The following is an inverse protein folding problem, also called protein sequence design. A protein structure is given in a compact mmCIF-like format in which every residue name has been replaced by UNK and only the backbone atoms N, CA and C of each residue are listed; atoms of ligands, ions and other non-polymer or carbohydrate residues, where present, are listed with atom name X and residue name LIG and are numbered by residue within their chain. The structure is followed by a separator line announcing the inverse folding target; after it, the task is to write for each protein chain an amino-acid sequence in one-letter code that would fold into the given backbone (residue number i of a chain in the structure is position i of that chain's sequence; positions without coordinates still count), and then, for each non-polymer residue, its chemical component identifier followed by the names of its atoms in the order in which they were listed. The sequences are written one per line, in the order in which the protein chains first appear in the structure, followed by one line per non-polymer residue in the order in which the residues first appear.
data_IF_808497345675
#
_entry.id   IF_808497345675
#
_cell.length_a   1.000
_cell.length_b   1.000
_cell.length_c   1.000
_cell.angle_alpha   90.00
_cell.angle_beta   90.00
_cell.angle_gamma   90.00
#
_symmetry.space_group_name_H-M   'P 1'
#
loop_
_entity.id
_entity.type
_entity.pdbx_description
1 polymer ?
#
# COMPACT_ATOMS: atom_id res chain seq x y z
N UNK A 1 -8.35 -19.82 33.83
CA UNK A 1 -7.22 -19.03 33.59
C UNK A 1 -7.85 -17.84 32.92
N UNK A 2 -8.52 -17.21 33.66
CA UNK A 2 -8.61 -15.60 32.83
C UNK A 2 -8.14 -15.17 31.78
N UNK A 3 -7.73 -15.36 30.77
CA UNK A 3 -6.52 -14.36 30.04
C UNK A 3 -7.43 -13.20 29.76
N UNK A 4 -6.87 -11.72 30.52
CA UNK A 4 -7.08 -10.31 30.41
C UNK A 4 -7.98 -9.66 29.08
N UNK A 5 -8.28 -9.94 28.33
CA UNK A 5 -9.05 -10.29 26.86
C UNK A 5 -8.52 -8.47 26.53
N UNK A 6 -8.60 -7.37 27.35
CA UNK A 6 -8.01 -6.33 26.91
C UNK A 6 -6.77 -5.97 27.09
N UNK A 7 -5.69 -6.72 27.49
CA UNK A 7 -4.28 -6.61 27.34
C UNK A 7 -3.78 -7.53 26.24
N UNK A 8 -4.81 -8.47 25.85
CA UNK A 8 -4.17 -8.38 24.56
C UNK A 8 -4.58 -7.85 23.40
N UNK A 9 -5.97 -7.17 23.47
CA UNK A 9 -6.15 -5.95 22.13
C UNK A 9 -4.82 -5.12 22.45
N UNK A 10 -5.04 -4.30 23.89
CA UNK A 10 -4.26 -3.30 23.40
C UNK A 10 -2.55 -3.75 23.07
N UNK A 11 -2.17 -5.04 23.62
CA UNK A 11 -0.60 -5.34 23.23
C UNK A 11 -0.36 -5.54 21.87
N UNK A 12 -1.58 -5.74 20.91
CA UNK A 12 -1.27 -6.00 19.43
C UNK A 12 -1.73 -4.80 18.87
N UNK A 13 -2.88 -3.98 19.31
CA UNK A 13 -3.08 -2.38 18.82
C UNK A 13 -2.08 -1.68 19.28
N UNK A 14 -1.31 -1.75 20.58
CA UNK A 14 -0.04 -0.75 21.16
C UNK A 14 1.25 -1.09 20.61
N UNK A 15 1.66 -2.14 20.19
CA UNK A 15 2.85 -1.99 19.46
C UNK A 15 3.24 -0.81 18.21
N UNK A 16 2.24 0.12 18.52
CA UNK A 16 2.43 1.39 17.75
C UNK A 16 2.25 2.75 18.78
N UNK A 17 2.98 2.41 19.75
CA UNK A 17 3.74 3.88 20.27
C UNK A 17 4.82 4.04 20.64
N UNK A 18 5.66 4.31 20.13
CA UNK A 18 7.18 5.31 20.60
C UNK A 18 6.94 6.04 19.53
N UNK A 19 6.61 7.20 19.24
CA UNK A 19 7.24 8.72 18.58
C UNK A 19 8.07 9.35 18.97
N UNK A 20 9.29 8.14 18.49
CA UNK A 20 10.51 9.21 19.45
C UNK A 20 11.03 10.06 17.89
N UNK A 21 11.43 10.92 18.19
CA UNK A 21 11.65 11.92 17.33
C UNK A 21 12.89 11.44 16.64
N UNK A 22 13.19 10.92 16.38
CA UNK A 22 14.35 10.16 15.83
C UNK A 22 14.73 11.38 14.26
N UNK A 23 15.33 12.04 14.28
CA UNK A 23 16.05 12.56 13.51
C UNK A 23 16.77 11.75 12.72
N UNK A 24 15.95 11.39 11.52
CA UNK A 24 16.81 10.16 10.61
C UNK A 24 17.87 11.10 10.16
N UNK A 25 19.03 11.00 10.53
CA UNK A 25 20.24 10.78 9.50
C UNK A 25 19.86 10.52 7.65
N UNK A 26 19.94 12.27 7.15
CA UNK A 26 19.50 11.74 5.89
C UNK A 26 21.22 11.74 4.78
N UNK A 27 21.32 10.07 4.78
CA UNK A 27 21.89 9.71 3.84
C UNK A 27 21.07 9.99 2.49
N UNK A 28 21.75 10.75 1.57
CA UNK A 28 20.30 10.92 0.48
C UNK A 28 20.16 9.66 -0.11
N UNK A 29 19.03 9.67 -0.24
CA UNK A 29 18.24 8.32 -1.08
C UNK A 29 19.19 7.97 -2.13
N UNK A 30 19.57 6.55 -2.45
CA UNK A 30 20.80 5.80 -3.24
C UNK A 30 20.41 6.21 -4.88
N UNK A 31 19.65 6.70 -5.47
CA UNK A 31 19.19 6.53 -6.62
C UNK A 31 19.80 8.04 -7.29
N UNK A 32 20.15 9.06 -5.88
CA UNK A 32 20.28 10.70 -6.40
C UNK A 32 21.62 11.08 -6.83
N UNK A 33 22.63 10.14 -6.42
CA UNK A 33 23.93 10.70 -6.81
C UNK A 33 23.95 11.42 -8.12
N UNK A 34 22.64 11.27 -9.13
CA UNK A 34 23.17 12.03 -10.44
C UNK A 34 22.27 12.68 -10.55
N UNK A 35 20.93 12.86 -9.99
CA UNK A 35 19.14 13.67 -10.13
C UNK A 35 19.15 14.82 -9.87
N UNK A 36 19.52 16.29 -10.32
CA UNK A 36 18.93 17.50 -10.07
C UNK A 36 18.22 17.97 -9.82
N UNK A 37 16.80 17.07 -9.96
CA UNK A 37 15.74 17.37 -9.16
C UNK A 37 15.38 16.25 -8.10
N UNK A 38 15.06 16.30 -6.69
CA UNK A 38 14.43 15.50 -5.87
C UNK A 38 13.19 15.76 -5.58
N UNK A 39 12.20 14.81 -5.93
CA UNK A 39 10.77 15.30 -5.36
C UNK A 39 10.23 14.41 -4.46
N UNK A 40 11.38 15.19 -3.24
CA UNK A 40 11.07 14.92 -2.01
C UNK A 40 9.51 14.80 -1.38
N UNK A 41 8.68 15.51 -1.65
CA UNK A 41 7.26 15.46 -1.21
C UNK A 41 6.43 15.57 -2.61
N UNK A 42 5.22 15.27 -2.24
CA UNK A 42 4.09 14.85 -3.00
C UNK A 42 3.31 16.52 -3.58
N UNK A 43 3.70 16.46 -5.15
CA UNK A 43 2.67 17.65 -5.66
C UNK A 43 1.53 18.23 -4.94
N UNK A 44 1.77 18.97 -4.36
CA UNK A 44 0.74 19.80 -3.74
C UNK A 44 -0.65 20.38 -4.98
N UNK A 45 -1.56 20.33 -4.20
CA UNK A 45 -3.17 20.37 -5.07
C UNK A 45 -2.80 22.15 -5.69
N UNK A 46 -3.31 21.74 -7.00
CA UNK A 46 -3.29 23.52 -7.06
C UNK A 46 -4.42 24.15 -6.11
N UNK A 47 -4.54 25.39 -6.61
CA UNK A 47 -5.15 26.07 -5.88
C UNK A 47 -6.61 26.24 -6.50
N UNK A 48 -6.95 26.00 -7.51
CA UNK A 48 -8.02 25.79 -8.02
C UNK A 48 -8.73 24.30 -7.94
N UNK A 49 -8.46 23.64 -7.66
CA UNK A 49 -8.64 22.13 -6.95
C UNK A 49 -9.08 22.47 -5.85
N UNK A 50 -8.45 23.38 -4.77
CA UNK A 50 -8.23 23.55 -3.74
C UNK A 50 -9.80 24.30 -3.08
N UNK A 51 -9.99 24.92 -4.25
CA UNK A 51 -11.50 25.87 -3.82
C UNK A 51 -12.28 24.98 -4.57
N UNK A 52 -12.20 24.46 -5.54
CA UNK A 52 -13.40 23.40 -5.93
C UNK A 52 -13.62 22.20 -4.97
N UNK A 53 -12.83 21.73 -3.94
CA UNK A 53 -13.13 20.60 -3.14
C UNK A 53 -13.82 21.60 -2.11
N UNK A 54 -13.33 22.74 -1.76
CA UNK A 54 -13.85 23.50 -0.64
C UNK A 54 -15.38 23.82 -1.23
N UNK A 55 -15.71 24.24 -2.52
CA UNK A 55 -16.71 24.73 -2.89
C UNK A 55 -17.78 23.13 -2.59
N UNK A 56 -17.49 22.08 -3.24
CA UNK A 56 -18.20 20.97 -2.76
C UNK A 56 -18.59 20.40 -1.65
N UNK A 57 -17.45 20.64 -0.67
CA UNK A 57 -17.95 20.27 0.84
C UNK A 57 -19.08 21.14 1.24
N UNK A 58 -18.88 22.49 0.53
CA UNK A 58 -20.14 23.22 1.28
C UNK A 58 -21.44 23.02 0.86
N UNK A 59 -21.58 22.76 -0.26
CA UNK A 59 -22.95 22.26 -1.12
C UNK A 59 -22.13 21.21 -2.21
N UNK A 60 -22.39 19.82 -1.95
CA UNK A 60 -22.25 18.97 -2.59
C UNK A 60 -23.19 18.37 -3.83
N UNK A 61 -23.92 19.62 -4.84
CA UNK A 61 -24.49 20.04 -5.64
C UNK A 61 -23.86 19.19 -6.91
N UNK A 62 -24.74 18.25 -7.81
CA UNK A 62 -24.03 17.75 -9.12
C UNK A 62 -23.28 19.03 -9.83
N UNK A 63 -23.74 19.70 -10.14
CA UNK A 63 -22.74 21.57 -10.56
C UNK A 63 -21.52 21.65 -9.73
N UNK A 64 -21.07 21.60 -8.13
CA UNK A 64 -19.93 21.57 -7.93
C UNK A 64 -19.11 20.00 -7.63
N UNK A 65 -19.82 18.88 -8.37
CA UNK A 65 -19.53 17.60 -8.29
C UNK A 65 -18.43 17.37 -9.88
N UNK A 66 -19.49 18.23 -10.95
CA UNK A 66 -18.98 18.27 -12.44
C UNK A 66 -17.82 19.17 -12.24
N UNK A 67 -18.10 20.63 -12.30
CA UNK A 67 -16.96 21.36 -11.99
C UNK A 67 -15.43 20.65 -11.49
N UNK A 68 -15.87 19.96 -9.76
CA UNK A 68 -14.62 19.23 -9.47
C UNK A 68 -13.75 18.18 -10.09
N UNK A 69 -14.48 17.60 -11.10
CA UNK A 69 -14.48 16.24 -11.83
C UNK A 69 -13.58 16.76 -12.94
N UNK A 70 -14.44 18.11 -13.85
CA UNK A 70 -13.48 18.38 -14.75
C UNK A 70 -12.05 19.15 -14.49
N UNK A 71 -12.12 19.87 -13.32
CA UNK A 71 -10.38 20.23 -12.62
C UNK A 71 -9.50 19.06 -12.53
N UNK A 72 -10.04 17.56 -11.87
CA UNK A 72 -9.40 16.84 -12.36
C UNK A 72 -9.01 16.08 -13.17
N UNK A 73 -10.35 15.92 -14.44
CA UNK A 73 -9.26 15.51 -15.42
C UNK A 73 -8.49 16.39 -16.25
N UNK A 74 -8.17 17.76 -16.65
CA UNK A 74 -7.76 18.53 -16.55
C UNK A 74 -6.37 18.61 -16.26
N UNK A 75 -6.41 18.14 -14.41
CA UNK A 75 -4.86 18.00 -13.81
C UNK A 75 -4.70 16.72 -14.36
N UNK A 76 -4.79 16.00 -14.67
CA UNK A 76 -4.95 14.57 -14.95
C UNK A 76 -4.36 14.41 -16.72
N UNK A 77 -4.85 15.06 -17.64
CA UNK A 77 -4.26 15.25 -18.75
C UNK A 77 -3.03 15.86 -18.90
N UNK A 78 -3.04 17.06 -17.95
CA UNK A 78 -1.49 17.92 -17.97
C UNK A 78 -0.26 17.11 -17.42
N UNK A 79 -0.48 15.83 -16.92
CA UNK A 79 0.84 14.82 -16.12
C UNK A 79 1.08 14.14 -17.10
N UNK A 80 -0.88 13.42 -17.84
CA UNK A 80 -0.24 12.89 -19.22
C UNK A 80 0.69 13.15 -19.97
N UNK A 81 -0.12 14.43 -20.50
CA UNK A 81 1.24 15.17 -21.89
C UNK A 81 2.49 15.10 -21.68
N UNK A 82 2.44 15.57 -20.24
CA UNK A 82 4.21 15.42 -19.49
C UNK A 82 4.66 14.16 -19.93
N UNK A 83 4.29 13.09 -19.65
CA UNK A 83 4.78 11.67 -19.70
C UNK A 83 5.13 11.47 -21.54
N UNK A 84 4.01 11.66 -22.24
CA UNK A 84 3.92 11.42 -23.52
C UNK A 84 5.31 12.46 -24.06
N UNK A 85 5.53 13.80 -23.69
CA UNK A 85 6.25 14.73 -23.92
C UNK A 85 7.79 14.01 -23.75
N UNK A 86 8.16 13.34 -22.72
CA UNK A 86 9.20 12.73 -22.30
C UNK A 86 9.08 11.00 -22.55
N UNK A 87 8.28 10.55 -23.11
CA UNK A 87 8.62 9.52 -24.28
C UNK A 87 9.16 9.36 -25.63
N UNK A 88 8.20 10.90 -26.25
CA UNK A 88 9.25 11.10 -27.29
C UNK A 88 10.43 11.64 -27.65
N UNK A 89 10.85 12.11 -26.38
CA UNK A 89 12.74 12.50 -25.97
C UNK A 89 13.10 11.40 -25.47
N UNK A 90 12.28 10.70 -25.05
CA UNK A 90 13.82 8.86 -25.18
C UNK A 90 13.30 8.51 -26.01
N UNK A 91 12.72 8.65 -27.12
CA UNK A 91 12.36 8.02 -28.33
C UNK A 91 13.56 8.47 -29.23
N UNK A 92 14.07 9.31 -29.22
CA UNK A 92 15.44 10.52 -29.79
C UNK A 92 16.60 10.20 -28.97
N UNK A 93 16.33 10.13 -27.64
CA UNK A 93 17.86 10.09 -26.79
C UNK A 93 18.45 8.84 -26.39
N UNK A 94 17.64 7.71 -25.58
CA UNK A 94 17.78 6.74 -25.34
C UNK A 94 18.58 5.94 -25.90
N UNK A 95 19.59 5.28 -25.23
CA UNK A 95 20.58 4.53 -26.18
C UNK A 95 20.06 2.75 -25.79
N UNK A 96 18.66 2.10 -25.14
CA UNK A 96 18.47 1.56 -24.52
C UNK A 96 17.11 1.59 -24.53
N UNK A 97 16.73 0.08 -25.37
CA UNK A 97 14.82 0.10 -25.90
C UNK A 97 14.33 0.02 -24.67
N UNK A 98 15.16 -0.80 -23.72
CA UNK A 98 14.24 -0.55 -22.41
C UNK A 98 12.94 -0.09 -22.30
N UNK A 99 14.25 1.36 -21.92
CA UNK A 99 13.32 2.75 -21.49
C UNK A 99 12.86 3.13 -22.03
N UNK A 100 12.70 2.66 -23.14
CA UNK A 100 11.49 3.52 -24.27
C UNK A 100 10.45 2.43 -24.00
N UNK A 101 10.54 1.43 -24.02
CA UNK A 101 9.24 0.64 -23.54
C UNK A 101 8.61 0.39 -22.10
N UNK A 102 9.78 0.54 -21.43
CA UNK A 102 9.32 0.91 -19.26
C UNK A 102 8.37 2.03 -19.77
N UNK A 103 9.06 3.19 -20.44
CA UNK A 103 8.26 4.59 -20.33
C UNK A 103 6.45 4.53 -21.61
N UNK A 104 6.93 3.88 -22.53
CA UNK A 104 5.65 3.43 -23.07
C UNK A 104 4.35 2.74 -22.44
N UNK A 105 5.16 1.66 -21.43
CA UNK A 105 4.34 0.77 -21.05
C UNK A 105 3.52 1.54 -19.57
N UNK A 106 3.96 2.94 -19.18
CA UNK A 106 3.57 3.80 -18.23
C UNK A 106 2.82 4.52 -18.72
N UNK A 107 2.88 5.04 -20.19
CA UNK A 107 2.02 6.15 -20.74
C UNK A 107 0.65 5.20 -21.23
N UNK A 108 1.03 4.17 -21.56
CA UNK A 108 -0.50 3.61 -22.31
C UNK A 108 -1.38 2.93 -20.78
N UNK A 109 -0.87 2.39 -20.05
CA UNK A 109 -1.57 1.95 -18.59
C UNK A 109 -2.47 4.05 -18.01
N UNK A 110 -1.81 4.70 -18.40
CA UNK A 110 -2.30 5.95 -17.82
C UNK A 110 -3.27 6.31 -18.74
N UNK A 111 -3.20 6.00 -20.27
CA UNK A 111 -4.13 6.47 -21.04
C UNK A 111 -5.75 5.21 -20.66
N UNK A 112 -5.44 4.16 -20.80
CA UNK A 112 -6.37 3.37 -20.58
C UNK A 112 -6.98 3.26 -19.30
N UNK A 113 -6.07 3.36 -17.88
CA UNK A 113 -7.42 4.55 -16.81
C UNK A 113 -6.79 5.13 -16.44
N UNK A 114 -7.42 6.06 -17.59
CA UNK A 114 -7.87 7.68 -17.20
C UNK A 114 -9.00 8.10 -16.09
N UNK A 115 -10.24 7.66 -16.54
CA UNK A 115 -11.65 7.78 -15.90
C UNK A 115 -11.29 7.15 -14.83
N UNK A 116 -10.77 5.68 -14.25
CA UNK A 116 -10.71 5.31 -13.01
C UNK A 116 -9.73 6.13 -12.14
N UNK A 117 -8.52 6.82 -12.84
CA UNK A 117 -8.04 8.03 -11.56
C UNK A 117 -8.84 8.73 -11.52
N UNK A 118 -9.48 9.61 -12.47
CA UNK A 118 -10.31 10.45 -12.12
C UNK A 118 -11.28 10.45 -11.30
N UNK A 119 -12.21 8.82 -11.42
CA UNK A 119 -13.10 8.22 -10.38
C UNK A 119 -12.32 8.00 -8.98
N UNK A 120 -11.26 7.35 -8.64
CA UNK A 120 -10.49 7.40 -7.60
C UNK A 120 -10.27 8.87 -7.42
N UNK A 121 -9.73 9.70 -7.66
CA UNK A 121 -9.77 10.82 -6.92
C UNK A 121 -10.94 11.87 -6.36
N UNK A 122 -12.45 11.41 -7.55
CA UNK A 122 -12.96 12.47 -6.67
C UNK A 122 -13.50 11.35 -5.56
N UNK A 123 -13.50 10.69 -5.72
CA UNK A 123 -13.96 9.08 -4.37
C UNK A 123 -12.96 10.27 -3.26
N UNK A 124 -11.96 10.15 -3.30
CA UNK A 124 -11.20 10.62 -2.29
C UNK A 124 -11.45 11.99 -1.87
N UNK A 125 -11.97 12.96 -2.97
CA UNK A 125 -12.00 14.53 -2.25
C UNK A 125 -13.58 14.55 -1.91
N UNK A 126 -14.15 14.03 -2.27
CA UNK A 126 -15.72 13.58 -1.79
C UNK A 126 -15.51 13.08 -0.41
N UNK A 127 -15.00 12.59 -0.04
CA UNK A 127 -15.10 11.67 1.32
C UNK A 127 -15.09 12.87 2.91
N UNK A 128 -16.05 12.95 3.50
CA UNK A 128 -16.11 13.27 4.10
C UNK A 128 -14.93 13.71 5.44
N UNK A 129 -14.40 12.24 5.50
CA UNK A 129 -13.09 11.85 6.23
C UNK A 129 -12.05 13.01 5.57
N UNK A 130 -11.82 13.47 4.60
CA UNK A 130 -10.86 14.52 4.29
C UNK A 130 -10.63 15.51 4.48
N UNK A 131 -10.11 15.77 6.09
CA UNK A 131 -10.09 17.04 7.02
C UNK A 131 -8.49 17.50 6.89
N UNK A 132 -7.99 18.38 7.45
CA UNK A 132 -7.27 18.39 8.13
C UNK A 132 -6.70 17.60 9.61
N UNK A 133 -5.86 16.96 9.73
CA UNK A 133 -5.41 16.04 11.19
C UNK A 133 -6.15 14.74 10.46
N UNK A 134 -6.69 14.38 9.23
CA UNK A 134 -7.44 13.00 9.03
C UNK A 134 -6.48 11.42 8.91
N UNK A 135 -5.27 11.22 9.23
CA UNK A 135 -4.34 11.02 9.30
C UNK A 135 -3.51 10.64 10.82
N UNK A 136 -4.57 10.48 12.21
CA UNK A 136 -4.34 9.96 13.38
C UNK A 136 -4.93 8.25 12.75
N UNK A 137 -3.73 7.86 13.50
CA UNK A 137 -3.71 6.48 13.85
C UNK A 137 -5.07 5.81 14.92
N UNK A 138 -5.69 5.54 14.77
CA UNK A 138 -6.64 5.04 16.13
C UNK A 138 -6.32 3.46 16.60
N UNK A 139 -5.68 3.07 17.15
CA UNK A 139 -5.20 1.90 17.55
C UNK A 139 -4.29 0.95 16.52
N UNK A 140 -3.56 2.13 15.66
CA UNK A 140 -2.70 1.62 14.85
C UNK A 140 -3.46 1.33 13.17
N UNK A 141 -4.23 1.78 13.23
CA UNK A 141 -5.16 2.08 12.32
C UNK A 141 -5.76 3.38 11.22
N UNK A 142 -5.29 3.56 10.55
CA UNK A 142 -5.63 4.96 9.43
C UNK A 142 -7.08 4.55 8.41
N UNK A 143 -7.36 5.96 8.43
CA UNK A 143 -8.63 6.13 7.45
C UNK A 143 -7.92 5.64 5.94
N UNK A 144 -9.05 4.95 5.35
CA UNK A 144 -8.97 4.63 3.60
C UNK A 144 -9.32 5.47 3.07
N UNK A 145 -9.13 7.06 2.95
CA UNK A 145 -10.13 7.89 1.94
C UNK A 145 -10.70 7.57 0.53
N UNK A 146 -12.10 7.75 0.06
CA UNK A 146 -12.22 6.90 -1.00
C UNK A 146 -12.69 5.58 -1.03
N UNK A 147 -12.19 5.18 0.14
CA UNK A 147 -12.98 3.62 0.52
C UNK A 147 -14.23 3.78 1.05
N UNK A 148 -15.07 2.93 1.85
CA UNK A 148 -16.33 2.43 2.47
C UNK A 148 -15.92 3.61 3.97
N UNK A 149 -16.76 4.00 4.41
CA UNK A 149 -16.77 5.22 5.50
C UNK A 149 -15.97 4.31 6.65
N UNK A 150 -15.84 3.01 7.02
CA UNK A 150 -15.88 2.98 8.06
C UNK A 150 -14.53 1.60 7.62
N UNK A 151 -14.09 1.47 6.15
CA UNK A 151 -12.68 1.01 6.25
C UNK A 151 -11.14 1.82 6.65
N UNK A 152 -10.45 1.48 7.05
CA UNK A 152 -8.93 1.88 8.09
C UNK A 152 -8.07 0.76 7.89
N UNK A 153 -6.74 1.15 7.52
CA UNK A 153 -6.02 0.41 7.16
C UNK A 153 -4.73 0.54 8.12
N UNK A 154 -4.29 -1.16 8.00
CA UNK A 154 -2.77 -0.68 9.55
C UNK A 154 -1.79 -0.21 8.71
N UNK A 155 -1.25 0.77 10.19
CA UNK A 155 -0.26 1.73 9.41
C UNK A 155 1.39 0.68 9.31
N UNK A 156 1.83 0.20 9.23
CA UNK A 156 2.47 -1.28 8.81
C UNK A 156 2.06 -2.27 8.18
N UNK A 157 2.65 -3.25 7.55
CA UNK A 157 2.43 -4.65 7.23
C UNK A 157 2.42 -5.29 8.58
N UNK A 158 1.68 -6.67 8.78
CA UNK A 158 2.26 -7.55 10.17
C UNK A 158 3.31 -7.90 10.50
N UNK A 159 3.73 -7.96 11.40
CA UNK A 159 5.11 -7.77 11.96
C UNK A 159 5.68 -9.67 12.17
N UNK A 160 6.50 -10.11 12.41
CA UNK A 160 6.65 -11.42 12.42
C UNK A 160 6.50 -11.42 14.35
N UNK A 161 7.09 -10.48 14.96
CA UNK A 161 6.48 -9.97 16.63
C UNK A 161 5.02 -10.21 16.56
N UNK A 162 3.89 -9.87 15.88
CA UNK A 162 2.58 -9.83 15.65
C UNK A 162 1.88 -11.21 15.62
N UNK A 163 2.76 -11.58 14.60
CA UNK A 163 2.15 -13.23 13.78
C UNK A 163 2.84 -14.11 14.93
N UNK A 164 4.03 -13.88 15.75
CA UNK A 164 4.19 -14.90 16.87
C UNK A 164 3.12 -15.27 17.86
N UNK A 165 2.51 -14.17 18.02
CA UNK A 165 1.33 -13.47 19.34
C UNK A 165 -0.15 -14.61 18.46
N UNK A 166 -0.07 -14.30 17.48
CA UNK A 166 -1.23 -15.75 16.48
C UNK A 166 -1.00 -16.69 17.23
N UNK A 167 0.25 -16.98 16.79
CA UNK A 167 0.83 -18.51 16.40
C UNK A 167 0.61 -19.18 17.84
N UNK A 168 1.22 -18.36 18.85
CA UNK A 168 1.05 -18.55 20.16
C UNK A 168 -0.48 -18.74 20.80
N UNK A 169 -1.58 -17.78 20.32
CA UNK A 169 -2.85 -17.68 20.46
C UNK A 169 -3.44 -19.49 20.31
N UNK A 170 -3.33 -19.86 19.06
CA UNK A 170 -3.86 -20.34 17.77
C UNK A 170 -3.58 -21.70 17.98
N UNK A 171 -2.48 -22.41 18.13
CA UNK A 171 -1.44 -23.22 17.61
C UNK A 171 -1.47 -23.55 16.58
N UNK A 172 -1.50 -22.68 15.59
CA UNK A 172 -1.19 -23.10 14.41
C UNK A 172 0.48 -23.14 13.64
N UNK A 173 0.74 -24.13 12.59
CA UNK A 173 1.92 -23.82 12.41
C UNK A 173 2.84 -22.89 11.82
N UNK A 174 3.98 -22.61 12.24
CA UNK A 174 4.83 -21.22 12.05
C UNK A 174 5.16 -21.41 10.72
N UNK A 175 5.57 -20.23 9.95
CA UNK A 175 6.30 -20.01 8.71
C UNK A 175 7.24 -20.88 8.57
N UNK A 176 7.82 -21.02 7.19
CA UNK A 176 8.70 -22.38 7.15
C UNK A 176 10.02 -22.36 7.72
N UNK A 177 10.25 -20.55 7.42
CA UNK A 177 11.63 -20.35 8.18
C UNK A 177 11.74 -20.02 9.52
N UNK A 178 10.81 -20.38 10.03
CA UNK A 178 11.04 -20.06 11.66
C UNK A 178 11.33 -21.83 11.96
N UNK A 179 12.48 -21.36 12.38
CA UNK A 179 13.39 -22.41 13.00
C UNK A 179 12.90 -22.64 14.48
N UNK A 180 12.81 -24.58 14.07
CA UNK A 180 11.72 -25.56 15.26
C UNK A 180 10.43 -23.86 15.78
N UNK A 181 10.09 -23.33 14.81
CA UNK A 181 8.57 -22.33 15.24
C UNK A 181 9.14 -20.91 16.04
N UNK A 182 10.17 -20.96 16.07
CA UNK A 182 10.43 -20.29 16.56
C UNK A 182 10.95 -18.69 15.41
N UNK A 183 10.29 -17.77 16.18
CA UNK A 183 10.64 -16.34 14.87
C UNK A 183 11.77 -16.36 14.55
N UNK A 184 12.47 -15.90 13.91
CA UNK A 184 13.69 -15.24 13.62
C UNK A 184 14.38 -14.29 14.07
N UNK A 185 15.68 -14.74 14.74
CA UNK A 185 16.63 -13.96 15.63
C UNK A 185 16.55 -12.60 14.94
N UNK A 186 16.60 -11.29 15.80
CA UNK A 186 16.53 -9.91 15.17
C UNK A 186 15.53 -9.25 14.11
N UNK A 187 14.38 -10.62 13.71
CA UNK A 187 13.39 -9.90 12.99
C UNK A 187 11.74 -10.19 13.37
N UNK A 188 12.12 -9.40 14.50
CA UNK A 188 10.60 -9.16 14.92
C UNK A 188 9.68 -8.29 14.21
N UNK A 189 10.77 -7.09 14.12
CA UNK A 189 10.04 -5.44 13.66
C UNK A 189 9.94 -5.92 11.90
N UNK A 190 10.63 -7.14 11.23
CA UNK A 190 10.34 -7.27 9.64
C UNK A 190 9.27 -7.94 9.52
N UNK A 191 8.49 -8.03 8.64
CA UNK A 191 7.15 -8.47 7.76
C UNK A 191 7.05 -9.85 8.12
N UNK A 192 6.13 -10.70 8.13
CA UNK A 192 5.90 -11.87 8.10
C UNK A 192 5.84 -12.16 6.95
N UNK A 193 6.64 -13.18 6.46
CA UNK A 193 6.34 -13.49 4.81
C UNK A 193 6.67 -15.05 4.90
N UNK A 194 6.56 -15.80 4.02
CA UNK A 194 6.42 -16.98 4.01
C UNK A 194 4.89 -17.86 4.84
N UNK A 195 4.03 -17.06 4.00
CA UNK A 195 2.61 -17.00 4.76
C UNK A 195 1.39 -17.62 3.38
N UNK A 196 0.76 -18.10 3.24
CA UNK A 196 -0.10 -18.32 2.45
C UNK A 196 -1.22 -17.05 2.56
N UNK A 197 -1.70 -16.87 1.89
CA UNK A 197 -3.38 -15.94 1.68
C UNK A 197 -4.00 -16.80 2.95
N UNK A 198 -4.43 -18.00 2.58
CA UNK A 198 -5.19 -18.76 3.74
C UNK A 198 -4.67 -18.16 5.33
N UNK A 199 -3.39 -18.65 5.35
CA UNK A 199 -2.70 -17.90 6.74
C UNK A 199 -3.14 -16.80 7.37
N UNK A 200 -3.15 -15.92 6.18
CA UNK A 200 -3.11 -14.44 6.64
C UNK A 200 -5.02 -13.95 6.63
N UNK A 201 -5.36 -14.75 5.72
CA UNK A 201 -7.11 -14.70 6.18
C UNK A 201 -7.43 -15.47 7.73
N UNK A 202 -7.15 -16.47 8.18
CA UNK A 202 -6.96 -16.79 9.12
C UNK A 202 -6.39 -16.05 10.37
N UNK A 203 -5.68 -14.74 10.04
CA UNK A 203 -4.90 -14.23 11.37
C UNK A 203 -5.93 -13.07 11.10
N UNK A 204 -6.34 -12.54 10.42
CA UNK A 204 -7.85 -11.69 10.22
C UNK A 204 -8.99 -11.84 10.62
N UNK A 205 -8.96 -13.50 10.86
CA UNK A 205 -10.22 -13.87 11.49
C UNK A 205 -10.20 -13.85 13.13
N UNK A 206 -9.22 -14.29 13.17
CA UNK A 206 -8.47 -14.20 14.56
C UNK A 206 -8.54 -12.86 15.50
N UNK A 207 -7.86 -12.21 14.90
CA UNK A 207 -8.04 -10.25 15.25
C UNK A 207 -9.84 -10.14 15.16
N UNK A 208 -10.64 -10.37 14.54
CA UNK A 208 -11.83 -10.53 14.59
C UNK A 208 -12.53 -10.74 15.86
N UNK A 209 -11.85 -12.07 16.50
CA UNK A 209 -12.62 -12.53 17.48
C UNK A 209 -12.20 -12.06 18.51
N UNK A 210 -10.79 -11.31 18.25
CA UNK A 210 -10.74 -10.34 19.37
C UNK A 210 -11.32 -9.06 19.81
N UNK A 211 -11.94 -8.49 18.43
CA UNK A 211 -12.47 -7.39 18.62
C UNK A 211 -14.15 -7.14 18.57
N UNK A 212 -14.76 -7.19 19.30
CA UNK A 212 -16.22 -6.93 19.03
C UNK A 212 -16.99 -5.77 18.47
N UNK A 213 -16.14 -4.76 18.17
CA UNK A 213 -16.35 -3.38 17.33
C UNK A 213 -16.25 -3.27 16.11
N UNK A 214 -15.45 -4.63 15.46
CA UNK A 214 -15.03 -4.28 13.90
C UNK A 214 -14.38 -5.92 13.43
N UNK A 215 -14.30 -5.92 12.27
CA UNK A 215 -14.02 -6.77 11.78
C UNK A 215 -12.39 -6.63 10.67
N UNK A 216 -11.68 -7.16 10.84
CA UNK A 216 -10.42 -7.38 10.03
C UNK A 216 -10.29 -8.20 9.12
N UNK A 217 -9.72 -7.91 8.08
CA UNK A 217 -9.59 -8.90 6.96
C UNK A 217 -8.81 -8.40 5.84
N UNK A 218 -8.09 -8.63 4.80
CA UNK A 218 -7.48 -8.32 3.91
C UNK A 218 -7.67 -7.47 3.11
N UNK A 219 -6.91 -6.16 2.90
CA UNK A 219 -7.46 -5.17 1.96
C UNK A 219 -7.76 -5.50 0.44
N UNK A 220 -9.02 -4.82 -0.03
CA UNK A 220 -9.07 -4.83 -1.51
C UNK A 220 -7.99 -4.69 -2.70
N UNK A 221 -7.56 -5.11 -4.16
CA UNK A 221 -6.58 -4.31 -4.65
C UNK A 221 -6.76 -2.54 -4.48
N UNK A 222 -8.55 -2.90 -4.64
CA UNK A 222 -8.90 -1.14 -4.70
C UNK A 222 -8.54 0.08 -3.15
N UNK A 223 -8.95 -0.92 -2.12
CA UNK A 223 -8.74 -0.60 -0.65
C UNK A 223 -6.86 -0.05 -0.83
N UNK A 224 -6.25 -0.68 -0.97
CA UNK A 224 -4.80 -0.79 -0.72
C UNK A 224 -4.40 0.06 -1.69
N UNK A 225 -4.87 0.55 -2.69
CA UNK A 225 -4.47 1.45 -4.12
C UNK A 225 -4.93 2.97 -3.24
N UNK A 226 -6.65 3.05 -2.89
CA UNK A 226 -6.68 3.94 -1.98
C UNK A 226 -5.56 4.85 -0.73
N UNK A 227 -4.96 3.55 -0.10
CA UNK A 227 -4.42 3.96 1.25
C UNK A 227 -3.06 4.34 0.35
N UNK A 228 -2.55 3.79 -0.44
CA UNK A 228 -1.24 3.83 -0.83
C UNK A 228 -1.50 5.10 -1.47
N UNK A 229 -1.85 5.79 -2.47
CA UNK A 229 -2.17 6.24 -3.09
C UNK A 229 -0.94 6.54 -4.13
N UNK A 230 -0.34 7.64 -5.03
CA UNK A 230 0.54 7.71 -5.71
C UNK A 230 2.08 7.37 -4.91
N UNK A 231 2.90 6.25 -5.98
CA UNK A 231 4.19 5.78 -5.30
C UNK A 231 5.33 7.41 -5.14
N UNK A 232 5.92 8.14 -4.73
CA UNK A 232 6.68 9.30 -4.37
C UNK A 232 8.03 8.75 -5.62
N UNK A 233 8.21 9.26 -6.85
CA UNK A 233 9.25 9.05 -8.04
C UNK A 233 10.62 9.01 -6.95
N UNK A 234 10.94 9.57 -6.34
CA UNK A 234 12.37 9.78 -6.17
C UNK A 234 12.41 9.23 -3.81
N UNK A 235 11.78 8.50 -3.63
CA UNK A 235 11.51 7.77 -1.82
C UNK A 235 12.15 6.85 -2.16
N UNK A 236 13.28 6.69 -1.04
CA UNK A 236 13.68 5.42 -0.81
C UNK A 236 13.31 4.34 -0.07
N UNK A 237 12.80 2.87 -0.82
CA UNK A 237 12.36 1.98 -0.18
C UNK A 237 13.03 0.73 -0.58
N UNK A 238 12.63 -0.74 0.35
CA UNK A 238 13.88 -1.99 0.18
C UNK A 238 12.92 -2.44 -1.41
N UNK A 239 13.70 -2.25 -3.09
CA UNK A 239 13.31 -2.53 -3.83
C UNK A 239 14.52 -3.00 -4.59
N UNK A 240 14.66 -4.13 -5.30
CA UNK A 240 15.86 -4.69 -5.73
C UNK A 240 17.39 -4.93 -5.10
N UNK A 241 17.35 -4.89 -4.04
CA UNK A 241 18.11 -4.94 -2.80
C UNK A 241 18.65 -5.71 -2.84
N UNK A 242 17.74 -7.37 -2.75
CA UNK A 242 17.90 -8.72 -2.88
C UNK A 242 18.43 -9.59 -1.37
N UNK A 243 18.63 -8.35 -0.66
CA UNK A 243 19.24 -8.72 0.84
C UNK A 243 17.75 -9.32 1.68
N UNK A 244 16.81 -9.52 1.20
CA UNK A 244 15.63 -9.69 2.00
C UNK A 244 14.97 -8.60 2.56
N UNK A 245 13.98 -9.35 3.54
CA UNK A 245 13.33 -7.79 4.22
C UNK A 245 13.65 -6.98 4.70
N UNK A 246 13.39 -5.80 5.16
CA UNK A 246 13.86 -4.83 6.05
C UNK A 246 12.88 -4.85 7.54
N UNK A 247 13.05 -3.91 8.72
CA UNK A 247 12.18 -3.67 9.53
C UNK A 247 11.15 -2.87 8.87
N UNK A 248 9.74 -2.84 9.56
CA UNK A 248 8.86 -2.42 8.55
C UNK A 248 8.68 -1.00 8.53
N UNK A 249 9.61 -0.56 9.81
CA UNK A 249 10.10 0.97 9.76
C UNK A 249 11.14 1.64 9.46
N UNK A 250 12.03 0.68 8.69
CA UNK A 250 13.59 1.69 8.33
C UNK A 250 13.06 2.61 7.21
N UNK A 251 12.41 2.22 6.68
CA UNK A 251 11.50 3.31 5.52
C UNK A 251 10.34 4.37 5.76
N UNK A 252 10.49 4.71 6.97
CA UNK A 252 8.76 5.35 7.74
C UNK A 252 9.07 6.96 7.00
N UNK A 253 9.72 7.42 6.18
CA UNK A 253 9.77 8.77 5.18
C UNK A 253 9.25 8.55 3.99
N UNK A 254 8.62 7.71 3.49
CA UNK A 254 8.16 7.26 2.87
C UNK A 254 6.29 6.32 2.66
N UNK A 255 5.18 7.57 2.71
CA UNK A 255 3.98 7.16 3.40
C UNK A 255 3.39 7.56 2.59
N UNK A 256 2.27 6.59 2.66
CA UNK A 256 0.88 6.39 1.83
C UNK A 256 0.08 7.73 1.91
N UNK A 257 -1.29 7.19 0.94
CA UNK A 257 -1.69 8.32 1.17
C UNK A 257 -2.84 8.78 2.45
N UNK A 258 -2.64 7.45 3.02
CA UNK A 258 -3.60 7.82 4.18
C UNK A 258 -2.72 7.82 5.48
N UNK A 259 -1.50 8.06 5.21
CA UNK A 259 -0.21 7.61 6.11
C UNK A 259 0.69 6.35 6.70
N UNK A 260 0.33 5.59 5.98
CA UNK A 260 0.90 3.99 6.18
C UNK A 260 2.11 4.05 5.15
N UNK A 261 2.93 3.39 6.26
CA UNK A 261 4.39 3.02 5.69
C UNK A 261 4.50 2.20 4.77
N UNK A 262 5.40 1.73 4.67
CA UNK A 262 6.23 0.45 3.96
C UNK A 262 5.04 -0.18 2.69
N UNK A 263 4.39 1.12 2.30
CA UNK A 263 3.35 0.32 0.94
C UNK A 263 3.77 0.12 -0.40
N UNK A 264 5.45 0.28 -0.58
CA UNK A 264 6.22 -0.06 -1.54
C UNK A 264 7.66 -0.49 -1.11
N UNK A 265 7.51 -1.78 -2.04
CA UNK A 265 8.99 -2.49 -1.41
C UNK A 265 8.48 -3.31 -0.34
N UNK A 266 9.73 -3.72 0.12
CA UNK A 266 9.69 -4.78 1.57
C UNK A 266 8.87 -6.42 1.22
N UNK A 267 7.98 -6.01 1.08
CA UNK A 267 6.99 -7.88 0.87
C UNK A 267 6.11 -7.13 -0.32
N UNK A 268 5.66 -8.11 -1.26
CA UNK A 268 4.54 -8.01 -1.80
C UNK A 268 2.92 -8.49 -0.72
N UNK A 269 2.36 -7.89 -0.66
CA UNK A 269 1.14 -7.49 0.40
C UNK A 269 -0.04 -8.35 -0.19
N UNK A 270 -0.53 -9.44 0.44
CA UNK A 270 -2.06 -10.48 0.21
C UNK A 270 -2.77 -9.00 0.32
N UNK A 271 -3.50 -9.40 -1.03
CA UNK A 271 -5.26 -8.78 -0.96
C UNK A 271 -6.62 -9.51 -1.57
N UNK A 272 -7.90 -9.41 -0.83
CA UNK A 272 -9.21 -10.21 -1.00
C UNK A 272 -9.37 -10.19 -2.75
N UNK A 273 -8.47 -9.17 -3.67
CA UNK A 273 -9.05 -9.37 -5.19
C UNK A 273 -8.43 -10.61 -5.23
N UNK A 274 -8.97 -11.11 -6.29
CA UNK A 274 -8.78 -12.40 -7.54
C UNK A 274 -8.10 -12.25 -8.45
N UNK A 275 -6.83 -12.66 -9.15
CA UNK A 275 -6.30 -12.39 -10.05
C UNK A 275 -7.35 -13.27 -11.86
N UNK A 276 -7.76 -12.96 -12.13
CA UNK A 276 -8.60 -13.60 -13.80
C UNK A 276 -7.32 -14.01 -14.21
N UNK A 277 -7.10 -15.40 -14.31
CA UNK A 277 -6.53 -16.65 -15.02
C UNK A 277 -6.64 -17.43 -15.74
N UNK A 278 -6.15 -17.34 -17.03
CA UNK A 278 -7.17 -18.26 -18.18
C UNK A 278 -7.27 -19.90 -17.26
N UNK A 279 -8.32 -20.78 -17.51
CA UNK A 279 -8.65 -22.23 -16.70
C UNK A 279 -8.07 -23.24 -16.97
N UNK A 280 -7.28 -22.77 -17.97
CA UNK A 280 -6.11 -23.45 -18.51
C UNK A 280 -4.94 -23.41 -17.67
N UNK A 281 -4.35 -22.33 -17.72
CA UNK A 281 -3.40 -21.78 -16.44
C UNK A 281 -3.41 -21.77 -15.02
N UNK A 282 -4.98 -22.16 -14.50
CA UNK A 282 -5.41 -22.24 -13.23
C UNK A 282 -5.26 -23.40 -12.96
N UNK A 283 -5.71 -24.59 -13.20
CA UNK A 283 -5.91 -25.87 -12.89
C UNK A 283 -7.12 -25.89 -11.65
N UNK A 284 -8.11 -24.66 -11.98
CA UNK A 284 -9.05 -24.76 -10.82
C UNK A 284 -8.51 -24.22 -9.23
N UNK A 285 -7.55 -23.33 -9.86
CA UNK A 285 -6.53 -23.43 -8.58
C UNK A 285 -7.44 -21.68 -8.68
N UNK A 286 -7.24 -21.09 -6.65
CA UNK A 286 -7.69 -19.99 -6.67
C UNK A 286 -6.59 -18.89 -6.91
N UNK A 287 -6.07 -17.56 -7.32
CA UNK A 287 -5.00 -16.91 -7.45
C UNK A 287 -5.73 -15.82 -6.53
N UNK A 288 -4.56 -14.99 -5.74
CA UNK A 288 -5.11 -14.02 -5.19
C UNK A 288 -3.99 -13.28 -5.49
N UNK A 289 -4.73 -11.41 -5.55
CA UNK A 289 -3.63 -10.51 -5.80
C UNK A 289 -2.55 -10.06 -5.01
N UNK A 290 -1.38 -9.70 -5.02
CA UNK A 290 -0.88 -9.12 -4.42
C UNK A 290 0.21 -7.66 -4.88
N UNK A 291 0.05 -6.80 -3.65
CA UNK A 291 0.26 -5.49 -3.86
C UNK A 291 1.89 -4.46 -3.49
N UNK A 292 2.04 -3.97 -3.83
CA UNK A 292 3.50 -2.89 -3.03
C UNK A 292 4.65 -3.33 -3.80
N UNK A 293 4.84 -4.59 -4.22
CA UNK A 293 6.67 -5.21 -4.76
C UNK A 293 7.04 -5.41 -3.74
N UNK A 294 8.38 -6.40 -3.98
CA UNK A 294 9.06 -7.14 -2.76
C UNK A 294 10.17 -6.27 -2.72
N UNK A 295 10.91 -6.97 -1.54
CA UNK A 295 12.62 -6.50 -1.59
C UNK A 295 13.49 -6.93 -2.96
N UNK A 296 12.71 -7.82 -3.50
CA UNK A 296 13.50 -8.73 -5.09
C UNK A 296 12.91 -8.16 -6.28
N UNK A 297 11.92 -7.20 -5.93
CA UNK A 297 11.35 -7.00 -7.39
C UNK A 297 11.84 -4.98 -7.84
N UNK A 298 11.83 -5.54 -9.02
CA UNK A 298 12.39 -4.02 -9.80
C UNK A 298 11.35 -3.06 -9.42
N UNK A 299 11.73 -1.60 -9.25
CA UNK A 299 10.84 -0.67 -8.77
C UNK A 299 9.67 0.09 -9.33
N UNK A 300 9.82 -0.80 -10.78
CA UNK A 300 8.50 -0.70 -12.06
C UNK A 300 7.67 -1.29 -11.09
N UNK A 301 7.35 -2.79 -10.60
CA UNK A 301 6.76 -3.38 -10.18
C UNK A 301 6.00 -3.04 -8.80
N UNK A 302 6.60 -2.24 -8.16
CA UNK A 302 6.13 -1.95 -6.89
C UNK A 302 5.20 -0.23 -7.00
N UNK A 303 4.99 -0.14 -8.38
CA UNK A 303 4.06 0.78 -9.00
C UNK A 303 2.65 0.74 -8.34
N UNK A 304 2.09 1.57 -7.59
CA UNK A 304 0.74 1.81 -7.09
C UNK A 304 -0.68 0.83 -8.09
N UNK A 305 0.00 1.24 -9.16
CA UNK A 305 -1.04 0.74 -10.36
C UNK A 305 -0.78 -0.43 -10.98
N UNK A 306 0.58 -0.90 -10.42
CA UNK A 306 0.94 -2.26 -11.06
C UNK A 306 -0.35 -3.46 -10.80
N UNK A 307 -1.16 -3.68 -11.54
CA UNK A 307 -2.44 -4.88 -11.38
C UNK A 307 -1.56 -6.10 -12.56
N UNK A 308 -2.36 -7.50 -11.76
CA UNK A 308 -2.37 -8.29 -12.14
C UNK A 308 -1.43 -9.56 -11.89
N UNK A 309 -0.57 -9.13 -10.57
CA UNK A 309 0.64 -9.90 -10.21
C UNK A 309 -0.38 -11.03 -8.65
N UNK A 310 -0.59 -12.02 -9.48
CA UNK A 310 -1.10 -12.82 -8.68
C UNK A 310 -0.37 -13.91 -8.36
N UNK A 311 -0.45 -14.39 -7.07
CA UNK A 311 0.00 -15.88 -6.59
C UNK A 311 -1.36 -17.12 -5.62
N UNK A 312 -0.75 -18.31 -6.04
CA UNK A 312 -1.76 -18.98 -5.54
C UNK A 312 -2.02 -19.11 -4.65
N UNK A 313 -3.30 -19.02 -3.87
CA UNK A 313 -3.57 -18.74 -2.66
C UNK A 313 -3.34 -20.08 -1.23
N UNK A 314 -3.33 -21.10 -1.79
CA UNK A 314 -2.78 -22.41 -0.87
C UNK A 314 -1.27 -22.48 -0.60
N UNK A 315 -0.35 -21.35 -1.58
CA UNK A 315 1.26 -21.50 -1.42
C UNK A 315 1.67 -19.79 -0.74
N UNK A 316 2.58 -20.76 0.20
CA UNK A 316 3.70 -19.84 0.84
C UNK A 316 4.56 -19.29 -0.20
N UNK A 317 4.90 -17.68 -0.33
CA UNK A 317 6.06 -17.35 -0.95
C UNK A 317 7.46 -16.50 0.30
N UNK A 318 8.58 -16.67 0.28
CA UNK A 318 9.11 -15.90 0.95
C UNK A 318 9.28 -14.49 0.52
N UNK A 319 8.94 -13.19 -0.07
CA UNK A 319 8.33 -12.27 -0.17
C UNK A 319 7.06 -11.78 -0.72
N UNK A 320 6.11 -12.33 0.30
CA UNK A 320 4.91 -12.41 0.38
C UNK A 320 4.20 -12.10 1.87
N UNK A 321 4.16 -11.11 2.46
CA UNK A 321 3.43 -10.82 3.37
C UNK A 321 1.92 -10.60 3.56
N UNK A 322 1.60 -9.23 4.42
CA UNK A 322 0.07 -8.99 4.26
C UNK A 322 -0.31 -7.57 5.32
N UNK A 323 -0.82 -6.92 5.03
CA UNK A 323 -1.71 -6.18 5.76
C UNK A 323 -2.85 -6.43 6.01
N UNK A 324 -3.27 -5.57 7.61
CA UNK A 324 -4.49 -5.76 7.61
C UNK A 324 -5.69 -4.42 7.51
N UNK A 325 -7.09 -4.69 7.39
CA UNK A 325 -8.03 -3.54 7.35
C UNK A 325 -8.66 -4.01 8.42
N UNK A 326 -9.28 -2.79 8.84
CA UNK A 326 -9.87 -2.95 9.42
C UNK A 326 -11.71 -1.82 9.37
N UNK A 327 -12.47 -2.71 9.31
CA UNK A 327 -13.72 -2.56 9.33
C UNK A 327 -14.74 -2.15 10.83
N UNK A 328 -15.32 -1.02 11.16
CA UNK A 328 -15.84 -0.88 12.10
C UNK A 328 -15.94 0.93 12.51
#
# INVERSE_FOLDING_TARGET
MSINLQKVIIAVCAAATVSAGFAARTEGAKLHRFSTTIEKERPQLNEETKRLIASYRRDPSEANRSALRKQVGINYDKVLDRKKAKLEELKRTARHASKIQEMQEIVDEMVQNREARIDQSMRRFSDPRFRPGARYADGGYLPVLGASWNVSIAYTPVTNEDYAQFLKATGRKAPKDWDNGAMPAGKGRHPVVNVSYDDASAYCQWLSLQDRKAVYRLPTEEEWEFAAGHMPKDADFNCGERNGTSPVDAHAATSGACGAIDMWGNCWEWTSSSVEVSKAVAHGKTVMAVKGGSWRSPRTSCRTERKGEGRESSFAFSDVGFRVVREG
#
